data_IF_914013653974
#
_entry.id   IF_914013653974
#
_cell.length_a   1.000
_cell.length_b   1.000
_cell.length_c   1.000
_cell.angle_alpha   90.00
_cell.angle_beta   90.00
_cell.angle_gamma   90.00
#
_symmetry.space_group_name_H-M   'P 1'
#
loop_
_entity.id
_entity.type
_entity.pdbx_description
1 polymer ?
#
# COMPACT_ATOMS: atom_id res chain seq x y z
N UNK A 1 -19.64 3.95 25.41
CA UNK A 1 -19.40 3.10 24.15
C UNK A 1 -19.08 4.72 23.09
N UNK A 2 -17.73 5.05 23.10
CA UNK A 2 -18.01 5.89 22.40
C UNK A 2 -17.31 6.08 20.85
N UNK A 3 -18.21 6.62 19.66
CA UNK A 3 -17.77 6.53 18.44
C UNK A 3 -17.60 7.48 18.15
N UNK A 4 -15.93 7.56 17.23
CA UNK A 4 -15.02 8.37 16.48
C UNK A 4 -15.25 8.57 14.99
N UNK A 5 -15.24 9.73 14.34
CA UNK A 5 -15.05 9.83 12.99
C UNK A 5 -13.84 10.08 13.06
N UNK A 6 -12.92 9.45 12.04
CA UNK A 6 -11.53 9.78 11.94
C UNK A 6 -11.56 10.01 10.37
N UNK A 7 -11.21 11.62 9.84
CA UNK A 7 -11.26 11.62 8.36
C UNK A 7 -9.63 10.94 7.75
N UNK A 8 -9.27 10.39 6.79
CA UNK A 8 -8.51 9.58 6.20
C UNK A 8 -8.49 9.56 4.49
N UNK A 9 -7.59 9.15 4.05
CA UNK A 9 -7.44 9.46 2.79
C UNK A 9 -7.42 7.53 2.25
N UNK A 10 -7.91 7.58 1.31
CA UNK A 10 -8.20 6.04 1.10
C UNK A 10 -7.04 5.52 0.45
N UNK A 11 -6.71 4.41 0.53
CA UNK A 11 -5.14 3.48 0.47
C UNK A 11 -5.15 3.20 -0.98
N UNK A 12 -6.13 2.62 -1.43
CA UNK A 12 -6.50 1.77 -2.45
C UNK A 12 -5.75 2.32 -4.05
N UNK A 13 -5.96 3.68 -4.62
CA UNK A 13 -5.21 4.05 -5.62
C UNK A 13 -5.27 5.70 -5.37
N UNK A 14 -4.31 6.10 -6.49
CA UNK A 14 -3.71 7.44 -6.69
C UNK A 14 -4.82 8.98 -6.69
N UNK A 15 -6.08 8.29 -6.52
CA UNK A 15 -7.67 8.86 -6.45
C UNK A 15 -7.42 10.17 -5.26
N UNK A 16 -6.78 9.78 -4.34
CA UNK A 16 -6.55 10.42 -3.09
C UNK A 16 -8.23 10.51 -2.22
N UNK A 17 -9.23 9.52 -2.54
CA UNK A 17 -10.58 10.24 -1.61
C UNK A 17 -10.45 10.19 -0.96
N UNK A 18 -10.87 10.99 0.18
CA UNK A 18 -11.48 11.48 1.43
C UNK A 18 -12.17 10.71 1.92
N UNK A 19 -12.01 10.24 2.96
CA UNK A 19 -13.70 9.30 3.77
C UNK A 19 -13.35 8.98 5.37
N UNK A 20 -14.63 9.19 6.07
CA UNK A 20 -14.30 8.68 7.45
C UNK A 20 -14.35 6.95 7.84
N UNK A 21 -13.72 6.83 8.87
CA UNK A 21 -13.24 5.73 9.17
C UNK A 21 -14.34 5.54 10.65
N UNK A 22 -15.32 5.08 10.86
CA UNK A 22 -16.05 4.54 12.31
C UNK A 22 -15.18 3.91 12.76
N UNK A 23 -14.93 4.53 14.42
CA UNK A 23 -14.18 4.35 15.06
C UNK A 23 -14.62 3.68 16.39
N UNK A 24 -15.71 2.30 17.24
CA UNK A 24 -15.86 2.48 18.18
C UNK A 24 -14.89 1.83 18.88
N UNK A 25 -14.54 1.99 20.00
CA UNK A 25 -13.76 1.34 21.37
C UNK A 25 -12.46 0.89 20.93
N UNK A 26 -11.92 2.03 19.76
CA UNK A 26 -10.50 1.10 19.74
C UNK A 26 -10.53 0.24 18.20
N UNK A 27 -11.98 0.27 17.89
CA UNK A 27 -12.23 -0.79 16.14
C UNK A 27 -12.70 0.51 15.06
N UNK A 28 -12.20 -0.05 13.70
CA UNK A 28 -13.17 0.66 12.98
C UNK A 28 -14.01 -0.58 12.60
N UNK A 29 -15.67 0.42 12.74
CA UNK A 29 -16.46 -0.92 12.35
C UNK A 29 -17.65 -0.63 11.18
N UNK A 30 -17.07 1.04 10.38
CA UNK A 30 -17.52 1.50 9.24
C UNK A 30 -15.94 2.03 8.66
N UNK A 31 -16.98 2.64 7.35
CA UNK A 31 -16.43 3.73 6.65
C UNK A 31 -18.35 4.79 6.12
N UNK A 32 -17.79 6.25 6.48
CA UNK A 32 -18.66 6.83 5.89
C UNK A 32 -17.77 8.26 5.15
N UNK A 33 -19.03 8.15 3.73
CA UNK A 33 -18.44 9.52 2.63
C UNK A 33 -17.72 10.64 3.48
N UNK A 34 -17.16 11.56 3.50
CA UNK A 34 -16.55 12.84 3.76
C UNK A 34 -17.25 13.56 2.66
N UNK A 35 -18.46 14.63 3.07
CA UNK A 35 -18.66 15.22 1.67
C UNK A 35 -17.72 16.97 1.61
N UNK A 36 -16.77 17.01 2.68
CA UNK A 36 -16.12 17.83 2.39
C UNK A 36 -14.75 17.82 2.06
N UNK A 37 -14.86 15.98 1.24
CA UNK A 37 -13.27 15.81 0.23
C UNK A 37 -13.02 16.39 -0.52
N UNK A 38 -11.85 16.87 -0.79
CA UNK A 38 -11.76 17.63 -1.94
C UNK A 38 -11.35 17.21 -3.44
N UNK A 39 -11.18 15.60 -3.39
CA UNK A 39 -11.07 14.92 -4.28
C UNK A 39 -12.46 14.33 -5.04
N UNK A 40 -13.43 13.81 -4.41
CA UNK A 40 -14.23 13.01 -4.10
C UNK A 40 -15.61 13.33 -3.95
N UNK A 41 -15.82 14.47 -3.19
CA UNK A 41 -17.04 15.05 -2.79
C UNK A 41 -18.08 14.31 -2.09
N UNK A 42 -17.60 13.32 -1.09
CA UNK A 42 -18.33 12.39 -0.53
C UNK A 42 -18.40 10.93 -1.01
N UNK A 43 -18.10 10.84 -2.73
CA UNK A 43 -18.29 9.50 -3.27
C UNK A 43 -17.11 8.69 -3.23
N UNK A 44 -17.76 7.29 -3.03
CA UNK A 44 -16.78 6.04 -2.75
C UNK A 44 -16.95 4.95 -3.44
N UNK A 45 -15.74 4.56 -4.45
CA UNK A 45 -16.25 3.23 -4.65
C UNK A 45 -16.27 1.88 -3.53
N UNK A 46 -16.40 0.59 -4.09
CA UNK A 46 -16.66 -0.36 -3.31
C UNK A 46 -15.47 -0.88 -2.30
N UNK A 47 -14.44 0.12 -2.91
CA UNK A 47 -12.99 -0.83 -1.95
C UNK A 47 -12.83 0.10 -0.87
N UNK A 48 -13.44 1.33 -1.23
CA UNK A 48 -13.39 2.62 -0.18
C UNK A 48 -14.26 2.71 0.69
N UNK A 49 -15.58 1.72 0.27
CA UNK A 49 -16.43 1.76 1.60
C UNK A 49 -16.02 0.40 1.91
N UNK A 50 -15.70 -0.97 1.98
CA UNK A 50 -15.83 -2.14 2.21
C UNK A 50 -14.30 -2.25 2.65
N UNK A 51 -13.46 -1.84 1.78
CA UNK A 51 -11.82 -2.16 2.05
C UNK A 51 -11.37 -2.28 3.45
N UNK A 52 -12.01 -1.62 4.44
CA UNK A 52 -11.33 -1.91 5.57
C UNK A 52 -11.58 -3.37 6.98
N UNK A 53 -12.32 -4.33 6.21
CA UNK A 53 -12.64 -5.55 6.47
C UNK A 53 -10.83 -6.22 7.62
N UNK A 54 -10.02 -6.19 6.66
CA UNK A 54 -9.09 -7.20 6.65
C UNK A 54 -8.21 -6.00 7.70
N UNK A 55 -8.35 -4.80 8.22
CA UNK A 55 -7.78 -4.61 9.60
C UNK A 55 -8.12 -5.26 10.76
N UNK A 56 -9.69 -5.98 10.79
CA UNK A 56 -10.07 -6.57 12.26
C UNK A 56 -9.89 -7.82 12.65
N UNK A 57 -9.24 -9.02 10.66
CA UNK A 57 -9.07 -10.01 10.86
C UNK A 57 -8.09 -10.93 11.61
N UNK A 58 -8.39 -11.88 12.41
CA UNK A 58 -7.57 -12.29 13.19
C UNK A 58 -6.67 -12.84 12.48
N UNK A 59 -6.41 -13.21 10.87
CA UNK A 59 -5.69 -13.52 10.21
C UNK A 59 -3.85 -12.65 10.06
N UNK A 60 -4.37 -11.09 10.10
CA UNK A 60 -3.52 -10.23 9.89
C UNK A 60 -2.22 -10.49 10.60
N UNK A 61 -1.48 -10.26 9.66
CA UNK A 61 0.16 -10.35 10.13
C UNK A 61 0.43 -8.79 11.21
N UNK A 62 -0.02 -8.61 12.45
CA UNK A 62 0.61 -7.98 12.95
C UNK A 62 2.08 -7.36 13.55
N UNK A 63 2.90 -8.55 13.52
CA UNK A 63 4.66 -8.65 13.52
C UNK A 63 4.93 -8.95 12.46
N UNK A 64 6.83 -7.98 11.83
CA UNK A 64 7.24 -8.86 11.13
C UNK A 64 7.73 -10.27 11.28
N UNK A 65 7.55 -11.33 10.13
CA UNK A 65 7.94 -12.46 10.18
C UNK A 65 9.27 -13.13 9.50
N UNK A 66 10.59 -13.67 9.70
CA UNK A 66 11.98 -13.49 9.39
C UNK A 66 12.05 -15.28 9.34
N UNK A 67 12.53 -15.44 8.16
CA UNK A 67 12.95 -17.13 7.80
C UNK A 67 13.75 -17.93 9.08
N UNK A 68 13.68 -18.58 9.92
CA UNK A 68 14.74 -19.23 10.59
C UNK A 68 14.56 -20.52 10.59
N UNK A 69 15.61 -21.29 10.41
CA UNK A 69 15.57 -23.00 10.06
C UNK A 69 14.89 -23.37 9.43
N UNK A 70 14.29 -22.66 8.03
CA UNK A 70 13.42 -23.20 7.00
C UNK A 70 11.85 -22.78 7.67
N UNK A 71 11.61 -22.17 9.04
CA UNK A 71 9.86 -21.56 9.45
C UNK A 71 10.09 -20.28 9.24
N UNK A 72 9.30 -19.60 9.35
CA UNK A 72 8.66 -18.24 9.47
C UNK A 72 8.52 -17.78 10.89
N UNK A 73 9.18 -17.06 11.82
CA UNK A 73 8.89 -16.82 12.88
C UNK A 73 8.95 -15.29 13.08
N UNK A 74 8.40 -14.72 14.16
CA UNK A 74 8.12 -13.54 14.46
C UNK A 74 9.20 -12.81 14.92
N UNK A 75 9.68 -11.79 14.55
CA UNK A 75 10.47 -10.50 14.67
C UNK A 75 10.83 -8.93 14.93
N UNK A 76 11.43 -8.74 15.86
CA UNK A 76 11.01 -6.87 15.52
C UNK A 76 11.79 -6.63 14.30
N UNK A 77 11.04 -5.20 14.06
CA UNK A 77 11.28 -4.34 13.04
C UNK A 77 12.89 -4.41 12.69
N UNK A 78 13.62 -4.07 13.51
CA UNK A 78 15.05 -3.97 13.85
C UNK A 78 15.65 -5.12 13.00
N UNK A 79 15.19 -6.20 13.40
CA UNK A 79 15.46 -7.47 13.21
C UNK A 79 15.36 -7.86 11.76
N UNK A 80 13.96 -7.28 11.57
CA UNK A 80 13.87 -7.94 10.19
C UNK A 80 14.44 -6.65 8.86
N UNK A 81 14.39 -5.21 9.21
CA UNK A 81 15.24 -4.58 8.56
C UNK A 81 16.50 -5.15 8.11
N UNK A 82 17.51 -5.42 9.06
CA UNK A 82 18.59 -5.47 9.12
C UNK A 82 18.96 -6.96 8.14
N UNK A 83 17.93 -7.82 8.19
CA UNK A 83 18.05 -9.30 7.12
C UNK A 83 17.93 -8.38 5.81
N UNK A 84 16.91 -7.75 5.32
CA UNK A 84 16.96 -7.18 4.05
C UNK A 84 17.90 -6.12 3.25
N UNK A 85 18.14 -5.60 4.80
CA UNK A 85 19.69 -4.31 4.55
C UNK A 85 21.33 -5.39 3.96
N UNK A 86 21.13 -6.32 4.86
CA UNK A 86 22.02 -7.31 4.75
C UNK A 86 22.02 -8.44 3.21
N UNK A 87 20.77 -8.53 3.50
CA UNK A 87 21.01 -9.59 1.53
C UNK A 87 20.84 -8.38 0.53
N UNK A 88 20.50 -7.34 0.56
CA UNK A 88 20.65 -6.29 -0.32
C UNK A 88 21.93 -5.68 -1.21
N UNK A 89 22.19 -6.05 -0.04
CA UNK A 89 23.63 -4.82 -0.04
C UNK A 89 24.72 -6.41 -0.90
N UNK A 90 24.65 -7.49 -0.92
CA UNK A 90 24.73 -8.43 -1.79
C UNK A 90 24.91 -8.28 -3.39
N UNK A 91 23.74 -7.36 -3.88
CA UNK A 91 23.34 -7.38 -4.93
C UNK A 91 23.84 -6.28 -5.67
N UNK A 92 24.20 -6.03 -7.19
CA UNK A 92 24.21 -4.70 -8.06
C UNK A 92 23.67 -4.14 -8.21
N UNK A 93 22.92 -2.83 -8.81
CA UNK A 93 22.22 -1.95 -9.03
C UNK A 93 21.22 -2.71 -10.31
N UNK A 94 21.86 -3.47 -11.24
CA UNK A 94 21.49 -4.39 -12.52
C UNK A 94 20.34 -5.32 -11.93
N UNK A 95 20.98 -5.82 -11.10
CA UNK A 95 20.10 -7.19 -10.46
C UNK A 95 19.10 -6.83 -9.23
N UNK A 96 18.58 -5.39 -9.21
CA UNK A 96 17.44 -5.28 -8.60
C UNK A 96 16.38 -4.88 -9.56
N UNK A 97 14.93 -5.13 -9.72
CA UNK A 97 13.67 -4.85 -9.98
C UNK A 97 12.93 -4.47 -8.98
N UNK A 98 11.68 -3.38 -9.21
CA UNK A 98 11.42 -2.55 -8.44
C UNK A 98 9.51 -3.00 -9.28
N UNK A 99 8.49 -3.52 -8.36
CA UNK A 99 7.42 -3.53 -9.37
C UNK A 99 6.56 -2.80 -8.04
N UNK A 100 6.13 -1.79 -9.02
CA UNK A 100 4.94 -0.72 -7.93
C UNK A 100 3.59 -1.28 -8.15
N UNK A 101 2.50 -0.52 -7.86
CA UNK A 101 1.15 -1.08 -8.14
C UNK A 101 0.11 0.30 -8.63
N UNK A 102 -0.67 0.41 -9.19
CA UNK A 102 -2.05 1.32 -9.49
C UNK A 102 -3.19 1.32 -8.48
N UNK A 103 -2.58 0.31 -7.70
CA UNK A 103 -3.65 -0.13 -6.28
C UNK A 103 -2.77 0.54 -4.96
N UNK A 104 -2.50 1.34 -5.10
CA UNK A 104 -1.96 1.80 -3.53
C UNK A 104 -1.87 3.72 -4.12
N UNK A 105 -1.65 4.24 -3.17
CA UNK A 105 -1.23 6.09 -3.30
C UNK A 105 -0.25 6.79 -3.88
N UNK A 106 -0.01 7.94 -4.52
CA UNK A 106 0.28 8.59 -4.79
C UNK A 106 1.80 8.68 -4.28
N UNK A 107 2.17 8.37 -2.93
CA UNK A 107 2.61 8.80 -1.82
C UNK A 107 3.34 7.37 -1.90
N UNK A 108 3.18 6.51 -2.27
CA UNK A 108 3.39 5.13 -2.05
C UNK A 108 4.14 4.59 -3.27
N UNK A 109 3.89 4.92 -4.26
CA UNK A 109 4.66 4.73 -5.50
C UNK A 109 5.66 5.73 -5.50
N UNK A 110 5.75 7.40 -5.25
CA UNK A 110 6.83 8.25 -5.21
C UNK A 110 7.59 7.52 -4.25
N UNK A 111 7.46 7.34 -3.19
CA UNK A 111 8.51 6.38 -2.03
C UNK A 111 9.10 5.00 -2.66
N UNK A 112 8.66 4.46 -3.95
CA UNK A 112 8.89 3.28 -4.08
C UNK A 112 10.52 3.98 -5.23
N UNK A 113 9.68 4.65 -6.29
CA UNK A 113 10.24 5.23 -7.26
C UNK A 113 11.49 5.91 -6.38
N UNK A 114 11.54 6.71 -5.27
CA UNK A 114 12.41 6.88 -4.79
C UNK A 114 13.95 6.04 -4.54
N UNK A 115 12.76 5.15 -3.48
CA UNK A 115 13.79 4.44 -2.88
C UNK A 115 14.52 3.31 -4.13
N UNK A 116 13.83 3.17 -5.63
CA UNK A 116 14.89 2.60 -6.37
C UNK A 116 15.91 3.24 -6.93
N UNK A 117 15.90 4.32 -7.15
CA UNK A 117 16.73 5.49 -7.76
C UNK A 117 17.76 5.89 -6.57
N UNK A 118 17.33 5.89 -5.43
CA UNK A 118 18.28 6.88 -3.99
C UNK A 118 19.27 5.60 -4.09
N UNK A 119 17.97 4.36 -3.21
CA UNK A 119 18.87 3.51 -2.67
C UNK A 119 19.48 2.18 -3.36
N UNK A 120 18.30 1.65 -4.77
CA UNK A 120 19.16 0.50 -4.80
C UNK A 120 19.75 1.42 -6.22
N UNK A 121 20.24 1.88 -6.28
CA UNK A 121 20.27 3.41 -7.74
C UNK A 121 19.73 1.93 -9.39
N UNK A 122 19.27 1.88 -8.92
CA UNK A 122 18.32 1.14 -10.35
C UNK A 122 17.31 1.86 -11.44
N UNK A 123 17.62 1.59 -12.42
CA UNK A 123 16.54 2.10 -13.29
C UNK A 123 15.48 1.07 -13.23
N UNK A 124 15.60 -0.11 -13.18
CA UNK A 124 14.41 -1.02 -13.17
C UNK A 124 13.13 -0.92 -12.34
N UNK A 125 12.37 0.14 -12.78
CA UNK A 125 11.13 0.46 -11.94
C UNK A 125 9.68 0.19 -13.26
N UNK A 126 8.76 -0.15 -12.87
CA UNK A 126 7.76 -0.54 -13.16
C UNK A 126 5.93 -0.86 -12.18
N UNK A 127 5.21 -0.84 -12.85
CA UNK A 127 3.53 -1.40 -12.25
C UNK A 127 3.01 -1.81 -13.12
N UNK A 128 1.81 -2.96 -12.49
CA UNK A 128 0.90 -3.11 -12.94
C UNK A 128 0.43 -2.54 -14.06
N UNK A 129 0.04 -1.36 -14.38
CA UNK A 129 -0.39 -1.03 -15.53
C UNK A 129 0.49 -1.62 -17.07
N UNK A 130 1.43 -1.50 -16.86
CA UNK A 130 2.21 -2.00 -18.10
C UNK A 130 1.52 -3.45 -18.80
N UNK A 131 1.03 -4.59 -17.89
CA UNK A 131 0.05 -5.20 -18.24
C UNK A 131 -1.35 -4.56 -18.47
N UNK A 132 -1.84 -4.49 -17.42
CA UNK A 132 -3.38 -4.41 -16.85
C UNK A 132 -3.96 -3.24 -17.89
N UNK A 133 -3.62 -1.83 -18.27
CA UNK A 133 -4.16 -0.89 -18.85
C UNK A 133 -3.65 -0.37 -20.13
N UNK A 134 -2.12 -0.98 -20.10
CA UNK A 134 -1.34 -0.08 -21.32
C UNK A 134 -1.99 -0.69 -22.83
N UNK A 135 -2.50 -2.06 -23.14
CA UNK A 135 -2.99 -2.20 -24.48
C UNK A 135 -4.36 -1.76 -24.58
N UNK A 136 -5.06 -1.50 -23.59
CA UNK A 136 -6.51 -0.62 -23.82
C UNK A 136 -6.35 1.07 -23.66
N UNK A 137 -5.31 1.07 -23.25
CA UNK A 137 -4.72 2.95 -23.88
C UNK A 137 -4.28 2.90 -25.58
N UNK A 138 -3.76 1.70 -25.75
CA UNK A 138 -3.04 1.31 -27.20
C UNK A 138 -4.35 0.95 -28.10
N UNK A 139 -5.16 0.21 -27.20
CA UNK A 139 -6.23 0.41 -28.20
C UNK A 139 -7.08 1.47 -28.76
N UNK A 140 -7.46 2.09 -27.75
CA UNK A 140 -7.83 3.59 -27.72
C UNK A 140 -7.58 4.58 -28.39
N UNK A 141 -5.93 5.07 -28.55
CA UNK A 141 -5.45 5.46 -29.03
C UNK A 141 -5.48 5.45 -30.80
N UNK A 142 -6.30 4.15 -31.21
CA UNK A 142 -6.56 3.80 -32.56
C UNK A 142 -7.93 4.35 -33.01
#
# INVERSE_FOLDING_TARGET
MEIKFVTTTCPYCGSGCSFNLVVKDGKIIDTQPCQRGPVNEGKLCPKGVFGFEFINSPDRLTTPLVRKNGELVPASWDEALAVIAENFAKYQPDEFAVISSARCCNEDNYAMQKFARIVLKTPNIDHCARLCHAPTVAGLAK
#
